data_IF_632431438006
#
_entry.id   IF_632431438006
#
_cell.length_a   1.000
_cell.length_b   1.000
_cell.length_c   1.000
_cell.angle_alpha   90.00
_cell.angle_beta   90.00
_cell.angle_gamma   90.00
#
_symmetry.space_group_name_H-M   'P 1'
#
loop_
_entity.id
_entity.type
_entity.pdbx_description
1 polymer ?
#
# COMPACT_ATOMS: atom_id res chain seq x y z
N UNK A 1 1.15 9.49 -20.07
CA UNK A 1 1.53 9.65 -18.83
C UNK A 1 2.35 10.22 -18.67
N UNK A 2 2.57 11.78 -18.04
CA UNK A 2 3.63 12.67 -17.19
C UNK A 2 3.80 12.51 -16.16
N UNK A 3 5.03 12.55 -15.90
CA UNK A 3 5.59 13.02 -14.23
C UNK A 3 6.79 13.91 -14.32
N UNK A 4 6.88 14.62 -13.55
CA UNK A 4 7.76 15.70 -12.92
C UNK A 4 8.55 15.11 -11.51
N UNK A 5 9.52 15.25 -11.54
CA UNK A 5 10.35 15.18 -10.56
C UNK A 5 11.65 16.02 -10.51
N UNK A 6 11.04 16.64 -9.30
CA UNK A 6 11.94 17.91 -9.11
C UNK A 6 13.37 17.77 -7.95
N UNK A 7 14.55 17.45 -8.24
CA UNK A 7 15.50 16.90 -7.41
C UNK A 7 15.98 18.45 -6.41
N UNK A 8 15.59 18.21 -4.97
CA UNK A 8 16.15 19.02 -4.38
C UNK A 8 17.74 19.34 -3.64
N UNK A 9 18.16 17.99 -3.78
CA UNK A 9 19.59 17.48 -3.63
C UNK A 9 20.12 16.57 -4.01
N UNK A 10 21.28 16.70 -4.68
CA UNK A 10 22.09 15.81 -5.55
C UNK A 10 22.43 14.84 -4.71
N UNK A 11 22.32 14.14 -3.60
CA UNK A 11 22.67 13.20 -3.32
C UNK A 11 21.04 12.05 -3.36
N UNK A 12 20.06 12.76 -3.11
CA UNK A 12 18.93 11.91 -3.96
C UNK A 12 19.42 10.89 -4.96
N UNK A 13 20.57 11.40 -6.30
CA UNK A 13 20.50 10.65 -7.12
C UNK A 13 21.37 9.24 -6.69
N UNK A 14 22.56 9.78 -5.88
CA UNK A 14 23.18 8.27 -5.04
C UNK A 14 22.18 7.18 -4.21
N UNK A 15 21.59 8.12 -3.88
CA UNK A 15 20.70 7.05 -2.69
C UNK A 15 19.34 6.39 -3.55
N UNK A 16 18.85 6.70 -4.34
CA UNK A 16 17.87 6.36 -5.82
C UNK A 16 19.03 5.48 -6.28
N UNK A 17 20.00 5.69 -7.03
CA UNK A 17 20.90 4.30 -7.61
C UNK A 17 21.15 3.00 -6.75
N UNK A 18 21.29 3.34 -5.25
CA UNK A 18 22.43 2.12 -4.76
C UNK A 18 21.32 1.95 -3.74
N UNK A 19 20.00 2.33 -3.32
CA UNK A 19 19.36 2.49 -2.03
C UNK A 19 18.22 1.41 -2.28
N UNK A 20 18.16 0.50 -3.22
CA UNK A 20 17.37 -0.42 -3.77
C UNK A 20 15.83 0.35 -4.04
N UNK A 21 14.70 -0.44 -4.10
CA UNK A 21 13.04 -0.14 -4.13
C UNK A 21 12.58 0.72 -3.20
N UNK A 22 12.82 0.63 -2.09
CA UNK A 22 12.60 1.49 -0.85
C UNK A 22 13.29 3.10 -0.75
N UNK A 23 13.88 3.25 -1.62
CA UNK A 23 14.85 4.60 -1.32
C UNK A 23 14.14 5.65 -2.45
N UNK A 24 13.13 5.37 -3.46
CA UNK A 24 12.76 6.57 -3.82
C UNK A 24 11.67 7.17 -2.27
N UNK A 25 10.95 6.12 -1.92
CA UNK A 25 10.24 6.46 -0.34
C UNK A 25 10.82 7.25 0.33
N UNK A 26 11.69 6.57 1.01
CA UNK A 26 12.71 7.24 1.96
C UNK A 26 13.04 8.81 1.49
N UNK A 27 13.77 8.84 0.88
CA UNK A 27 14.59 10.05 -0.27
C UNK A 27 13.18 11.54 -0.54
N UNK A 28 12.23 10.54 -0.78
CA UNK A 28 11.02 11.35 -0.95
C UNK A 28 10.52 12.20 0.52
N UNK A 29 10.17 11.47 1.26
CA UNK A 29 10.35 11.77 2.89
C UNK A 29 11.16 12.71 3.84
N UNK A 30 12.28 12.04 2.74
CA UNK A 30 13.83 13.33 3.80
C UNK A 30 13.58 14.63 2.81
N UNK A 31 12.69 14.85 1.96
CA UNK A 31 12.82 16.64 1.23
C UNK A 31 14.01 16.39 0.35
N UNK A 32 14.49 15.15 -0.43
CA UNK A 32 15.62 15.35 -1.14
C UNK A 32 15.01 15.36 -3.04
N UNK A 33 14.01 15.43 -2.76
CA UNK A 33 12.98 15.32 -3.75
C UNK A 33 11.58 16.08 -3.80
N UNK A 34 10.98 16.57 -5.00
CA UNK A 34 9.62 16.56 -4.75
C UNK A 34 8.85 16.53 -5.87
N UNK A 35 7.77 16.23 -5.87
CA UNK A 35 6.57 16.32 -7.40
C UNK A 35 5.04 17.03 -7.27
N UNK A 36 5.15 17.87 -8.32
CA UNK A 36 3.65 18.47 -8.50
C UNK A 36 2.94 17.20 -8.95
N UNK A 37 2.99 15.69 -8.81
CA UNK A 37 2.00 15.17 -8.62
C UNK A 37 3.10 13.60 -8.61
N UNK A 38 2.68 13.32 -7.47
CA UNK A 38 3.64 11.94 -6.66
C UNK A 38 3.01 10.62 -7.59
N UNK A 39 1.51 10.70 -8.06
CA UNK A 39 0.64 9.70 -7.96
C UNK A 39 0.83 9.58 -9.58
N UNK A 40 0.73 10.51 -10.52
CA UNK A 40 1.96 10.39 -11.86
C UNK A 40 3.44 9.25 -11.73
N UNK A 41 4.02 10.12 -10.81
CA UNK A 41 5.64 9.22 -10.60
C UNK A 41 5.24 7.63 -10.38
N UNK A 42 4.63 7.34 -9.21
CA UNK A 42 4.28 6.28 -8.57
C UNK A 42 3.35 5.22 -9.97
N UNK A 43 2.52 5.55 -10.67
CA UNK A 43 2.14 5.25 -11.88
C UNK A 43 3.15 4.62 -12.86
N UNK A 44 4.06 6.00 -13.30
CA UNK A 44 4.92 5.53 -14.01
C UNK A 44 5.55 4.65 -13.79
N UNK A 45 6.20 4.63 -12.17
CA UNK A 45 7.18 3.24 -11.97
C UNK A 45 6.39 2.27 -11.73
N UNK A 46 4.93 2.08 -11.36
CA UNK A 46 4.24 0.63 -11.55
C UNK A 46 4.37 0.28 -13.14
N UNK A 47 4.24 1.33 -13.91
CA UNK A 47 3.96 0.51 -15.27
C UNK A 47 5.80 0.12 -15.51
N UNK A 48 6.72 0.54 -15.56
CA UNK A 48 8.21 0.02 -15.74
C UNK A 48 8.37 -1.05 -14.59
N UNK A 49 7.78 -1.30 -13.48
CA UNK A 49 7.89 -2.45 -12.70
C UNK A 49 8.73 -3.69 -13.58
N UNK A 50 8.27 -4.09 -14.30
CA UNK A 50 9.50 -4.67 -15.31
C UNK A 50 10.62 -4.88 -15.95
N UNK A 51 10.77 -3.21 -16.04
CA UNK A 51 12.33 -2.74 -16.46
C UNK A 51 12.93 -2.82 -14.91
N UNK A 52 12.74 -2.31 -13.90
CA UNK A 52 13.03 -2.39 -12.59
C UNK A 52 13.71 -3.70 -12.27
N UNK A 53 12.36 -4.82 -12.21
CA UNK A 53 13.16 -6.33 -11.89
C UNK A 53 13.90 -6.89 -13.23
N UNK A 54 13.96 -6.12 -14.06
CA UNK A 54 15.45 -6.42 -14.98
C UNK A 54 16.53 -6.00 -14.96
N UNK A 55 16.42 -4.86 -14.15
CA UNK A 55 17.89 -4.02 -13.78
C UNK A 55 17.92 -4.84 -12.66
N UNK A 56 17.28 -4.96 -11.62
CA UNK A 56 17.18 -5.85 -10.44
C UNK A 56 18.06 -7.03 -10.26
N UNK A 57 17.24 -7.74 -11.42
CA UNK A 57 18.11 -9.58 -11.66
C UNK A 57 19.77 -9.04 -12.24
N UNK A 58 20.03 -8.21 -13.18
CA UNK A 58 21.10 -7.81 -13.59
C UNK A 58 22.37 -7.69 -12.63
N UNK A 59 21.62 -7.00 -11.70
CA UNK A 59 22.32 -6.56 -10.15
C UNK A 59 22.47 -7.55 -8.92
N UNK A 60 21.26 -8.91 -9.02
CA UNK A 60 20.67 -9.03 -8.28
C UNK A 60 22.16 -10.42 -7.58
N UNK A 61 22.53 -10.69 -8.67
CA UNK A 61 24.21 -11.77 -7.95
C UNK A 61 24.84 -11.14 -7.02
N UNK A 62 24.86 -9.28 -7.07
CA UNK A 62 26.08 -8.77 -6.24
C UNK A 62 25.17 -8.74 -4.77
N UNK A 63 23.75 -8.58 -4.63
CA UNK A 63 22.68 -8.43 -3.60
C UNK A 63 21.90 -9.53 -3.17
N UNK A 64 22.46 -10.63 -3.41
CA UNK A 64 21.78 -11.63 -3.34
C UNK A 64 22.78 -12.34 -1.72
N UNK A 65 23.53 -12.51 -1.36
CA UNK A 65 24.58 -12.90 -0.11
C UNK A 65 23.58 -12.10 0.86
N UNK A 66 23.83 -10.77 0.72
CA UNK A 66 23.35 -9.48 1.86
C UNK A 66 21.40 -9.56 1.61
N UNK A 67 20.67 -10.21 1.11
CA UNK A 67 19.65 -10.29 0.95
C UNK A 67 19.05 -11.54 1.67
N UNK A 68 20.17 -12.22 1.59
CA UNK A 68 19.70 -13.88 2.43
C UNK A 68 20.24 -13.57 3.94
N UNK A 69 20.88 -13.01 4.23
CA UNK A 69 21.24 -12.58 5.49
C UNK A 69 20.09 -11.74 6.21
N UNK A 70 19.38 -10.49 5.73
CA UNK A 70 18.48 -10.30 6.21
C UNK A 70 17.53 -10.76 6.53
N UNK A 71 17.45 -12.11 4.98
CA UNK A 71 15.94 -12.62 5.33
C UNK A 71 16.08 -13.59 6.54
N UNK A 72 17.45 -14.31 6.67
CA UNK A 72 17.45 -14.90 8.17
C UNK A 72 17.27 -14.22 9.45
N UNK A 73 17.70 -12.79 9.44
CA UNK A 73 17.81 -12.00 10.81
C UNK A 73 16.25 -11.92 11.00
N UNK A 74 15.21 -11.03 9.53
CA UNK A 74 13.68 -11.17 10.10
C UNK A 74 13.09 -12.60 10.54
N UNK A 75 13.48 -13.27 11.00
CA UNK A 75 12.68 -14.64 11.49
C UNK A 75 11.60 -14.01 12.33
N UNK A 76 10.23 -14.39 12.01
CA UNK A 76 8.71 -14.06 12.34
C UNK A 76 9.01 -14.88 13.75
N UNK A 77 9.28 -13.84 14.66
CA UNK A 77 9.00 -14.29 16.37
C UNK A 77 8.05 -13.51 16.78
N UNK A 78 7.24 -13.96 17.84
CA UNK A 78 5.98 -13.83 18.32
C UNK A 78 6.05 -12.39 18.99
N UNK A 79 7.47 -12.18 19.47
CA UNK A 79 7.70 -10.92 19.99
C UNK A 79 8.28 -9.65 19.07
N UNK A 80 8.50 -9.91 17.71
CA UNK A 80 9.01 -9.08 16.82
C UNK A 80 7.58 -8.66 16.09
N UNK A 81 6.11 -9.74 16.40
CA UNK A 81 4.95 -9.66 15.71
C UNK A 81 4.67 -8.44 16.71
N UNK A 82 4.77 -8.75 17.71
CA UNK A 82 4.14 -7.59 18.86
C UNK A 82 4.76 -5.88 18.39
N UNK A 83 6.30 -6.19 18.18
CA UNK A 83 6.62 -5.21 17.54
C UNK A 83 6.37 -3.92 16.52
N UNK A 84 6.24 -5.21 15.56
CA UNK A 84 5.87 -4.70 14.26
C UNK A 84 4.14 -4.23 14.75
N UNK A 85 2.93 -4.53 15.51
CA UNK A 85 1.91 -4.22 15.63
C UNK A 85 1.92 -3.04 16.18
N UNK A 86 2.30 -2.80 17.47
CA UNK A 86 2.88 -1.68 18.21
C UNK A 86 2.96 -0.13 17.29
N UNK A 87 4.10 -0.25 16.70
CA UNK A 87 4.18 0.72 15.77
C UNK A 87 3.51 1.01 14.31
N UNK A 88 2.66 0.31 14.28
CA UNK A 88 1.52 0.11 12.90
C UNK A 88 0.54 1.05 13.31
N UNK A 89 -0.39 1.19 14.41
CA UNK A 89 -1.56 1.11 15.59
C UNK A 89 -1.73 2.65 15.84
N UNK A 90 -0.70 3.35 16.25
CA UNK A 90 -0.42 4.40 17.00
C UNK A 90 -1.14 5.52 16.30
N UNK A 91 -1.44 5.72 15.11
CA UNK A 91 -2.02 6.87 14.17
C UNK A 91 -3.61 6.47 14.85
N UNK A 92 -4.08 5.67 15.05
CA UNK A 92 -5.71 5.19 15.79
C UNK A 92 -6.92 5.51 15.17
N UNK A 93 -7.99 5.59 15.16
CA UNK A 93 -9.01 6.01 15.03
C UNK A 93 -8.68 7.34 14.11
N UNK A 94 -8.38 8.12 14.76
CA UNK A 94 -8.59 9.71 14.34
C UNK A 94 -7.73 10.24 12.95
N UNK A 95 -7.05 9.33 12.61
CA UNK A 95 -6.59 9.73 11.31
C UNK A 95 -7.54 8.89 9.97
N UNK A 96 -8.17 7.91 10.48
CA UNK A 96 -9.00 6.87 9.44
C UNK A 96 -10.06 7.53 9.47
N UNK A 97 -10.26 8.49 10.19
CA UNK A 97 -11.94 9.10 10.14
C UNK A 97 -11.87 10.07 9.03
N UNK A 98 -10.81 10.65 9.21
CA UNK A 98 -10.53 12.01 7.96
C UNK A 98 -10.92 12.08 6.59
N UNK A 99 -10.77 10.24 6.42
CA UNK A 99 -10.49 10.25 4.87
C UNK A 99 -11.11 8.61 4.28
N UNK A 100 -11.71 8.22 5.55
CA UNK A 100 -12.70 6.92 5.03
C UNK A 100 -14.40 7.40 5.37
N UNK A 101 -15.02 6.39 4.87
CA UNK A 101 -16.39 7.19 5.15
C UNK A 101 -16.99 6.51 6.16
N UNK A 102 -17.71 6.94 6.94
CA UNK A 102 -18.36 6.27 8.23
C UNK A 102 -18.58 5.02 8.35
N UNK A 103 -18.49 3.65 7.58
CA UNK A 103 -18.37 1.84 7.44
C UNK A 103 -16.93 2.16 7.92
N UNK A 104 -15.61 2.87 8.07
CA UNK A 104 -14.37 2.39 8.70
C UNK A 104 -13.87 1.66 7.51
N UNK A 105 -14.50 1.42 5.97
CA UNK A 105 -13.89 0.34 5.44
C UNK A 105 -12.19 0.60 4.76
N UNK A 106 -11.51 0.05 5.46
CA UNK A 106 -9.98 0.33 4.59
C UNK A 106 -9.98 -0.47 4.18
N UNK A 107 -10.45 -0.69 2.61
CA UNK A 107 -10.75 -1.62 1.51
C UNK A 107 -11.22 -0.87 0.54
N UNK A 108 -10.87 -1.75 -0.89
CA UNK A 108 -11.02 -1.07 -1.94
C UNK A 108 -12.66 -1.04 -2.14
N UNK A 109 -13.69 0.39 -2.39
CA UNK A 109 -15.02 0.80 -3.07
C UNK A 109 -15.30 -0.16 -4.52
N UNK A 110 -16.09 -0.08 -4.45
CA UNK A 110 -16.51 -0.75 -5.88
C UNK A 110 -17.57 0.80 -6.25
N UNK A 111 -17.39 1.57 -7.27
CA UNK A 111 -18.15 2.50 -7.76
C UNK A 111 -19.20 1.93 -8.99
N UNK A 112 -20.33 2.51 -8.47
CA UNK A 112 -21.46 2.16 -9.34
C UNK A 112 -21.88 2.91 -10.78
N UNK A 113 -21.50 4.25 -10.46
CA UNK A 113 -20.95 4.73 -11.09
C UNK A 113 -20.41 5.91 -10.93
N UNK A 114 -19.52 6.79 -12.02
CA UNK A 114 -18.59 7.90 -11.88
C UNK A 114 -18.40 8.85 -10.90
N UNK A 115 -19.82 9.30 -10.83
CA UNK A 115 -20.46 10.43 -9.45
C UNK A 115 -20.72 9.82 -8.30
N UNK A 116 -20.43 8.26 -8.41
CA UNK A 116 -20.71 8.26 -6.48
C UNK A 116 -19.81 8.73 -5.98
N UNK A 117 -20.30 8.79 -4.54
CA UNK A 117 -19.26 8.87 -3.56
C UNK A 117 -18.70 7.95 -2.76
N UNK A 118 -17.46 7.81 -2.08
CA UNK A 118 -16.53 7.08 -1.21
C UNK A 118 -17.85 5.98 -0.49
N UNK A 119 -18.96 6.71 0.57
CA UNK A 119 -20.45 5.97 1.09
C UNK A 119 -21.13 4.96 -0.07
N UNK A 120 -21.55 5.27 -0.82
CA UNK A 120 -22.70 4.87 -2.03
C UNK A 120 -21.20 3.86 -2.22
N UNK A 121 -20.15 3.94 -2.87
CA UNK A 121 -19.13 3.03 -3.61
C UNK A 121 -18.87 1.62 -2.37
N UNK A 122 -18.52 2.28 -1.23
CA UNK A 122 -18.84 1.08 0.03
C UNK A 122 -20.15 0.15 -0.11
N UNK A 123 -21.35 0.64 0.41
CA UNK A 123 -22.36 -0.19 0.20
C UNK A 123 -22.35 -0.74 -1.25
N UNK A 124 -22.05 -0.73 -1.98
CA UNK A 124 -22.79 -1.04 -3.32
C UNK A 124 -21.53 -2.06 -3.32
N UNK A 125 -20.01 -2.11 -3.10
CA UNK A 125 -19.57 -3.13 -2.52
C UNK A 125 -20.01 -3.81 -1.83
N UNK A 126 -20.80 -3.96 -0.64
CA UNK A 126 -21.00 -4.80 -0.22
C UNK A 126 -21.84 -5.56 -0.73
N UNK A 127 -23.06 -4.90 -1.51
CA UNK A 127 -24.17 -5.29 -1.67
C UNK A 127 -23.87 -6.71 -2.73
N UNK A 128 -22.72 -6.35 -3.51
CA UNK A 128 -22.27 -7.22 -5.14
C UNK A 128 -21.45 -8.05 -4.17
N UNK A 129 -20.97 -8.27 -2.96
CA UNK A 129 -20.76 -9.44 -2.07
C UNK A 129 -21.84 -10.19 -2.08
N UNK A 130 -22.56 -9.79 -0.91
CA UNK A 130 -23.40 -10.21 -0.79
C UNK A 130 -24.74 -11.10 -1.67
N UNK A 131 -24.83 -10.25 -3.14
CA UNK A 131 -25.41 -10.28 -4.58
C UNK A 131 -24.62 -12.09 -4.89
N UNK A 132 -23.30 -12.23 -4.99
CA UNK A 132 -22.17 -13.18 -5.00
C UNK A 132 -22.54 -14.31 -4.40
N UNK A 133 -22.41 -14.22 -3.12
CA UNK A 133 -22.52 -15.22 -2.43
C UNK A 133 -23.89 -15.98 -2.62
N UNK A 134 -25.04 -14.99 -3.32
CA UNK A 134 -26.59 -15.59 -3.02
C UNK A 134 -26.90 -15.73 -2.05
N UNK A 135 -26.78 -15.00 -0.87
CA UNK A 135 -26.96 -15.11 0.36
C UNK A 135 -28.60 -15.19 0.22
N UNK A 136 -29.10 -16.15 1.71
CA UNK A 136 -30.56 -16.02 1.45
C UNK A 136 -30.33 -15.35 3.36
N UNK A 137 -31.83 -15.25 3.65
CA UNK A 137 -31.93 -14.57 5.51
C UNK A 137 -31.38 -15.88 6.32
N UNK A 138 -31.48 -17.14 6.03
CA UNK A 138 -31.29 -18.89 6.05
C UNK A 138 -30.30 -18.43 6.59
N UNK A 139 -29.01 -17.94 5.79
CA UNK A 139 -27.69 -18.31 6.04
C UNK A 139 -26.94 -17.98 7.01
N UNK A 140 -25.59 -18.48 7.35
CA UNK A 140 -25.35 -17.97 8.11
C UNK A 140 -23.48 -17.66 7.53
N UNK A 141 -22.80 -16.42 7.73
CA UNK A 141 -21.80 -16.35 7.28
C UNK A 141 -20.73 -15.70 8.59
N UNK A 142 -19.42 -15.94 7.89
CA UNK A 142 -18.39 -16.08 8.62
C UNK A 142 -17.62 -15.23 7.82
N UNK A 143 -17.16 -13.96 8.30
CA UNK A 143 -15.91 -12.74 7.80
C UNK A 143 -14.58 -13.15 8.15
N UNK A 144 -13.79 -13.50 8.12
CA UNK A 144 -12.11 -13.32 8.54
C UNK A 144 -11.80 -12.12 8.24
N UNK A 145 -11.23 -11.73 9.40
CA UNK A 145 -10.73 -10.58 8.97
C UNK A 145 -11.88 -9.04 8.95
N UNK A 146 -13.09 -9.15 10.08
CA UNK A 146 -13.66 -8.02 9.92
C UNK A 146 -13.52 -6.81 9.66
N UNK A 147 -12.65 -6.57 10.46
CA UNK A 147 -11.86 -5.08 10.18
C UNK A 147 -12.91 -4.35 11.33
N UNK A 148 -13.29 -3.11 10.67
CA UNK A 148 -14.37 -2.72 12.10
C UNK A 148 -15.87 -3.11 12.23
N UNK A 149 -15.83 -4.07 11.12
CA UNK A 149 -17.71 -5.16 11.25
C UNK A 149 -18.27 -4.08 10.18
N UNK A 150 -17.29 -3.70 9.29
CA UNK A 150 -18.41 -3.33 7.89
C UNK A 150 -19.50 -3.77 7.27
N UNK A 151 -19.30 -5.28 7.05
CA UNK A 151 -19.66 -6.43 6.27
C UNK A 151 -21.07 -6.92 6.92
N UNK A 152 -20.51 -6.90 8.78
CA UNK A 152 -21.16 -8.10 9.88
C UNK A 152 -22.16 -7.65 10.20
#
# INVERSE_FOLDING_TARGET
LQAEVNILDPKAYRHLLFGGSVASGETFMDGLWTSPNLTNVIRIFARNLPVLDKWEKRFGWLTYPFNKIQHFLNRNSVEQARKNIQAHYDLGNQLYTQFLDESMMYSSAVYPHPEANLAEAQQHKLKAICDKLQLKPTDHLMEIGTGWGGLA
#
